data_IF_782804248477
#
_entry.id   IF_782804248477
#
_cell.length_a   1.000
_cell.length_b   1.000
_cell.length_c   1.000
_cell.angle_alpha   90.00
_cell.angle_beta   90.00
_cell.angle_gamma   90.00
#
_symmetry.space_group_name_H-M   'P 1'
#
loop_
_entity.id
_entity.type
_entity.pdbx_description
1 polymer ?
#
# COMPACT_ATOMS: atom_id res chain seq x y z
N UNK A 1 -7.99 11.29 7.24
CA UNK A 1 -7.44 10.25 6.65
C UNK A 1 -7.00 9.51 7.21
N UNK A 2 -6.96 7.94 6.89
CA UNK A 2 -7.02 6.77 6.89
C UNK A 2 -5.83 5.77 6.84
N UNK A 3 -4.89 4.99 7.20
CA UNK A 3 -3.59 4.66 6.42
C UNK A 3 -4.09 3.02 6.35
N UNK A 4 -4.19 2.29 5.29
CA UNK A 4 -4.31 1.19 4.53
C UNK A 4 -3.14 0.23 4.09
N UNK A 5 -2.86 -0.44 4.90
CA UNK A 5 -1.67 -1.39 3.88
C UNK A 5 -2.29 -2.61 3.16
N UNK A 6 -1.87 -2.51 1.94
CA UNK A 6 -2.14 -3.63 1.03
C UNK A 6 -1.09 -4.47 0.38
N UNK A 7 -1.31 -5.64 0.40
CA UNK A 7 0.13 -6.53 0.09
C UNK A 7 -0.02 -8.22 0.87
N UNK A 8 0.74 -8.77 0.41
CA UNK A 8 1.82 -9.95 1.18
C UNK A 8 1.02 -10.05 2.76
N UNK A 9 0.82 -11.19 3.02
CA UNK A 9 1.04 -11.01 5.09
C UNK A 9 2.47 -10.58 5.52
N UNK A 10 3.24 -10.73 5.20
CA UNK A 10 4.94 -10.01 5.89
C UNK A 10 4.52 -8.32 5.80
N UNK A 11 4.02 -8.03 4.64
CA UNK A 11 4.15 -6.56 4.39
C UNK A 11 3.28 -5.80 5.43
N UNK A 12 2.01 -6.80 5.21
CA UNK A 12 0.57 -6.64 6.39
C UNK A 12 1.13 -6.22 8.07
N UNK A 13 1.72 -7.19 8.50
CA UNK A 13 2.18 -7.40 9.70
C UNK A 13 3.10 -6.05 10.01
N UNK A 14 3.59 -5.75 9.69
CA UNK A 14 4.69 -4.64 9.60
C UNK A 14 3.32 -2.60 9.53
N UNK A 15 2.68 -2.71 8.86
CA UNK A 15 2.18 -1.87 8.51
C UNK A 15 0.64 -1.71 9.59
N UNK A 16 0.13 -2.91 10.34
CA UNK A 16 -0.85 -3.33 10.99
C UNK A 16 0.17 -2.94 12.69
N UNK A 17 1.31 -3.41 12.78
CA UNK A 17 2.23 -3.31 13.72
C UNK A 17 1.96 -1.70 14.60
N UNK A 18 2.16 -0.99 13.01
CA UNK A 18 2.36 0.60 13.04
C UNK A 18 1.05 1.23 12.83
N UNK A 19 0.05 0.32 13.31
CA UNK A 19 -1.20 1.15 13.61
C UNK A 19 -2.57 0.83 12.48
N UNK A 20 -1.49 1.05 10.65
CA UNK A 20 -2.37 0.88 10.22
C UNK A 20 -3.61 0.15 9.98
N UNK A 21 -4.65 -0.39 9.21
CA UNK A 21 -5.56 -1.51 8.83
C UNK A 21 -5.11 -1.85 7.67
N UNK A 22 -5.08 -3.12 7.20
CA UNK A 22 -4.85 -4.02 6.55
C UNK A 22 -5.78 -4.85 5.90
N UNK A 23 -4.78 -5.27 4.26
CA UNK A 23 -5.87 -6.35 3.31
C UNK A 23 -4.58 -6.92 2.99
N UNK A 24 -4.53 -8.44 2.89
CA UNK A 24 -3.91 -9.09 2.53
C UNK A 24 -4.98 -10.06 1.73
N UNK A 25 -4.22 -10.35 0.80
CA UNK A 25 -4.92 -10.63 -0.77
C UNK A 25 -3.42 -10.78 -1.36
N UNK A 26 -3.43 -12.50 -2.44
CA UNK A 26 -2.53 -12.90 -3.40
C UNK A 26 -3.30 -12.43 -5.11
N UNK A 27 -4.70 -12.63 -5.11
CA UNK A 27 -5.45 -12.39 -5.63
C UNK A 27 -5.96 -11.02 -6.51
N UNK A 28 -5.25 -11.02 -7.83
CA UNK A 28 -5.42 -9.38 -7.88
C UNK A 28 -7.06 -9.07 -8.11
N UNK A 29 -8.21 -9.83 -8.60
CA UNK A 29 -9.04 -9.31 -8.84
C UNK A 29 -9.39 -8.51 -7.18
N UNK A 30 -9.56 -9.51 -6.22
CA UNK A 30 -9.70 -9.41 -4.49
C UNK A 30 -9.28 -8.19 -4.33
N UNK A 31 -7.74 -7.91 -4.92
CA UNK A 31 -6.95 -6.69 -3.98
C UNK A 31 -7.77 -5.26 -5.27
N UNK A 32 -7.88 -5.50 -6.59
CA UNK A 32 -8.63 -4.89 -7.49
C UNK A 32 -9.77 -3.70 -6.71
N UNK A 33 -10.99 -5.07 -6.67
CA UNK A 33 -12.44 -4.25 -5.86
C UNK A 33 -11.75 -3.72 -4.49
N UNK A 34 -11.11 -4.21 -3.54
CA UNK A 34 -10.55 -3.62 -2.34
C UNK A 34 -9.76 -2.10 -2.51
N UNK A 35 -8.94 -2.14 -3.93
CA UNK A 35 -8.87 -0.59 -3.67
C UNK A 35 -9.74 0.07 -4.00
N UNK A 36 -10.65 -0.30 -5.44
CA UNK A 36 -11.91 0.21 -5.81
C UNK A 36 -12.94 1.05 -4.46
N UNK A 37 -12.79 0.67 -3.25
CA UNK A 37 -14.28 0.63 -2.16
C UNK A 37 -12.80 1.61 -1.78
N UNK A 38 -11.47 1.58 -1.09
CA UNK A 38 -10.69 2.69 -0.64
C UNK A 38 -10.39 4.02 -1.24
N UNK A 39 -10.53 3.83 -2.72
CA UNK A 39 -10.03 4.95 -3.57
C UNK A 39 -11.25 6.24 -3.36
N UNK A 40 -12.46 5.59 -2.66
CA UNK A 40 -13.76 6.56 -2.91
C UNK A 40 -13.52 7.15 -1.37
N UNK A 41 -12.82 7.10 -0.46
CA UNK A 41 -12.41 7.52 0.40
C UNK A 41 -11.33 7.96 1.20
N UNK A 42 -10.97 9.29 1.85
CA UNK A 42 -10.30 10.12 2.06
C UNK A 42 -8.97 8.83 2.70
N UNK A 43 -8.05 8.26 2.63
CA UNK A 43 -7.13 7.00 2.78
C UNK A 43 -5.81 7.12 1.68
N UNK A 44 -4.67 6.72 2.84
CA UNK A 44 -3.37 6.51 2.17
C UNK A 44 -3.42 5.11 2.11
N UNK A 45 -2.90 4.85 0.86
CA UNK A 45 -3.32 3.48 0.59
C UNK A 45 -1.72 2.87 0.03
N UNK A 46 -0.84 2.27 1.44
CA UNK A 46 0.08 1.51 1.01
C UNK A 46 0.31 0.44 0.34
N UNK A 47 0.64 0.08 -1.00
CA UNK A 47 0.68 -1.35 -1.67
C UNK A 47 2.19 -1.47 -2.03
N UNK A 48 2.13 -2.91 -1.45
CA UNK A 48 3.28 -3.79 -1.85
C UNK A 48 3.69 -3.39 -3.14
N UNK A 49 4.96 -3.26 -3.61
CA UNK A 49 5.04 -3.61 -4.63
C UNK A 49 5.24 -4.91 -5.41
N UNK A 50 5.39 -6.07 -4.85
CA UNK A 50 5.07 -7.27 -5.62
C UNK A 50 3.38 -7.59 -5.85
N UNK A 51 2.51 -7.00 -5.36
CA UNK A 51 1.22 -6.65 -5.15
C UNK A 51 1.05 -5.91 -6.83
N UNK A 52 1.60 -4.12 -6.89
CA UNK A 52 1.67 -3.16 -7.66
C UNK A 52 1.93 -3.88 -9.50
N UNK A 53 2.97 -4.14 -9.27
CA UNK A 53 4.00 -5.26 -10.45
C UNK A 53 2.39 -6.28 -10.88
N UNK A 54 1.86 -7.12 -10.03
CA UNK A 54 0.39 -7.70 -10.32
C UNK A 54 -0.94 -7.14 -11.21
N UNK A 55 -0.83 -5.98 -11.16
CA UNK A 55 -1.99 -4.99 -11.29
C UNK A 55 -1.80 -3.58 -11.78
N UNK A 56 -0.70 -3.64 -12.64
CA UNK A 56 0.15 -2.79 -12.57
C UNK A 56 -0.88 -1.44 -13.75
N UNK A 57 -1.08 -2.41 -15.23
CA UNK A 57 -2.29 -1.66 -15.94
C UNK A 57 -3.71 -1.19 -15.44
N UNK A 58 -3.95 -1.90 -14.61
CA UNK A 58 -5.18 -1.45 -13.85
C UNK A 58 -4.71 -0.03 -12.88
N UNK A 59 -3.68 -0.25 -11.95
CA UNK A 59 -3.36 0.69 -11.04
C UNK A 59 -2.87 2.16 -11.82
N UNK A 60 -2.50 1.81 -13.14
CA UNK A 60 -1.75 3.39 -13.83
C UNK A 60 -3.84 3.62 -13.91
N UNK A 61 -4.52 3.40 -14.35
CA UNK A 61 -5.93 3.60 -14.58
C UNK A 61 -6.92 4.02 -13.03
N UNK A 62 -6.56 3.68 -12.28
CA UNK A 62 -6.73 4.31 -10.49
C UNK A 62 -6.12 5.77 -10.60
N UNK A 63 -4.82 5.38 -10.59
CA UNK A 63 -4.26 6.72 -10.14
C UNK A 63 -4.55 7.96 -11.41
N UNK A 64 -4.92 7.77 -12.50
CA UNK A 64 -5.14 8.68 -13.49
C UNK A 64 -6.83 9.20 -13.44
N UNK A 65 -8.10 8.55 -12.56
CA UNK A 65 -9.14 8.83 -12.59
C UNK A 65 -9.73 9.02 -11.71
N UNK A 66 -9.22 8.71 -10.51
CA UNK A 66 -9.79 9.30 -8.91
C UNK A 66 -8.88 10.12 -8.25
N UNK A 67 -9.66 10.83 -7.42
CA UNK A 67 -8.69 11.60 -6.67
C UNK A 67 -8.69 11.67 -5.08
N UNK A 68 -9.77 10.43 -4.96
CA UNK A 68 -9.81 10.66 -3.45
C UNK A 68 -9.02 9.93 -2.51
N UNK A 69 -7.91 9.45 -2.92
CA UNK A 69 -6.76 8.53 -2.04
C UNK A 69 -5.46 8.66 -2.44
N UNK A 70 -4.65 8.68 -1.78
CA UNK A 70 -3.45 8.70 -2.34
C UNK A 70 -2.49 7.25 -2.04
N UNK A 71 -2.29 6.59 -3.56
CA UNK A 71 -1.63 5.41 -3.45
C UNK A 71 0.00 5.65 -3.99
N UNK A 72 0.71 4.91 -2.88
CA UNK A 72 2.31 4.79 -2.85
C UNK A 72 2.59 3.62 -2.44
N UNK A 73 3.00 3.03 -3.77
CA UNK A 73 3.90 1.83 -4.09
C UNK A 73 5.19 1.73 -2.96
N UNK A 74 5.31 0.79 -1.93
CA UNK A 74 6.37 0.30 -1.29
C UNK A 74 7.18 -1.18 -1.54
N UNK A 75 8.57 -1.10 -1.60
CA UNK A 75 9.30 -2.25 -1.48
C UNK A 75 8.27 -3.27 -0.69
N UNK A 76 7.94 -4.36 -0.98
CA UNK A 76 8.07 -6.09 -0.52
C UNK A 76 9.18 -6.61 0.32
N UNK A 77 9.03 -6.55 1.66
CA UNK A 77 9.62 -7.25 2.05
C UNK A 77 10.24 -8.48 1.99
N UNK A 78 9.11 -9.02 1.53
CA UNK A 78 9.65 -10.69 0.31
C UNK A 78 10.66 -10.63 -0.82
N UNK A 79 10.44 -9.07 -1.00
CA UNK A 79 11.58 -9.49 -2.50
C UNK A 79 13.03 -9.20 -2.07
N UNK A 80 13.67 -9.76 -2.00
CA UNK A 80 15.34 -10.10 -1.84
C UNK A 80 16.27 -8.76 -2.28
N UNK A 81 15.74 -8.38 -3.15
CA UNK A 81 16.75 -6.73 -4.05
C UNK A 81 16.65 -5.75 -3.42
N UNK A 82 15.72 -5.08 -2.01
CA UNK A 82 16.01 -4.20 -1.64
C UNK A 82 17.09 -4.21 -0.03
N UNK A 83 18.23 -3.33 -0.74
CA UNK A 83 18.53 -2.64 0.48
C UNK A 83 17.47 -1.95 1.70
N UNK A 84 17.98 -2.58 2.81
CA UNK A 84 17.22 -2.10 4.21
C UNK A 84 16.02 -1.31 4.04
N UNK A 85 15.22 -2.24 3.68
CA UNK A 85 13.59 -0.95 3.61
C UNK A 85 13.18 -0.72 4.86
N UNK A 86 13.52 0.70 5.44
CA UNK A 86 12.91 0.91 6.59
C UNK A 86 11.48 1.34 6.59
N UNK A 87 10.42 0.83 6.81
CA UNK A 87 9.12 0.87 7.09
C UNK A 87 8.84 2.18 7.76
N UNK A 88 9.60 1.58 8.75
CA UNK A 88 8.95 3.32 10.03
C UNK A 88 9.48 4.53 9.16
N UNK A 89 10.47 4.68 8.52
CA UNK A 89 11.51 6.06 8.08
C UNK A 89 10.00 6.32 7.31
N UNK A 90 9.46 5.55 6.55
CA UNK A 90 8.86 5.94 5.09
C UNK A 90 7.21 6.53 5.65
N UNK A 91 6.79 5.83 6.64
CA UNK A 91 5.57 6.24 7.62
C UNK A 91 5.72 7.16 8.27
N UNK A 92 6.97 7.77 8.71
CA UNK A 92 6.73 9.07 9.60
C UNK A 92 6.88 9.97 8.70
N UNK A 93 7.95 10.36 7.66
CA UNK A 93 7.73 10.79 6.42
C UNK A 93 6.54 11.18 5.76
N UNK A 94 5.59 10.11 5.57
CA UNK A 94 4.22 10.40 5.19
C UNK A 94 3.30 11.54 6.42
N UNK A 95 3.62 10.92 7.24
CA UNK A 95 2.73 11.12 8.61
C UNK A 95 3.30 12.28 9.52
N UNK A 96 4.86 12.92 8.45
CA UNK A 96 5.45 14.15 9.12
C UNK A 96 5.82 14.29 10.32
N UNK A 97 6.01 13.23 10.78
CA UNK A 97 7.14 13.20 11.89
C UNK A 97 8.07 13.37 11.68
N UNK A 98 9.00 14.02 13.34
CA UNK A 98 10.08 14.11 12.92
C UNK A 98 10.87 13.32 13.53
N UNK A 99 11.90 12.57 13.19
CA UNK A 99 13.25 11.73 13.87
C UNK A 99 13.97 12.58 15.12
#
# INVERSE_FOLDING_TARGET
MRIVGVGEEEFCKIFKFLGADTFTSEDPKKILEYLYQQIKKDALILLSSKISTLIEEELKEIKTTEKGAVIMELPSPSVEEYEEFDAKKVLYSVLGMKF
#
